data_IF_438902881050
#
_entry.id   IF_438902881050
#
_cell.length_a   1.000
_cell.length_b   1.000
_cell.length_c   1.000
_cell.angle_alpha   90.00
_cell.angle_beta   90.00
_cell.angle_gamma   90.00
#
_symmetry.space_group_name_H-M   'P 1'
#
loop_
_entity.id
_entity.type
_entity.pdbx_description
1 polymer ?
#
# COMPACT_ATOMS: atom_id res chain seq x y z
N UNK A 1 18.32 -1.53 -26.20
CA UNK A 1 18.24 -1.83 -24.83
C UNK A 1 17.52 -3.34 -24.17
N UNK A 2 18.37 -4.22 -23.23
CA UNK A 2 17.47 -5.46 -23.19
C UNK A 2 16.63 -4.95 -21.83
N UNK A 3 15.50 -5.38 -22.11
CA UNK A 3 14.16 -5.26 -21.16
C UNK A 3 14.90 -6.21 -19.52
N UNK A 4 14.46 -5.23 -18.93
CA UNK A 4 15.14 -5.57 -17.48
C UNK A 4 14.11 -6.88 -17.40
N UNK A 5 14.79 -8.07 -16.81
CA UNK A 5 14.09 -9.13 -16.28
C UNK A 5 13.99 -9.30 -14.85
N UNK A 6 12.95 -9.56 -14.40
CA UNK A 6 12.43 -9.88 -12.86
C UNK A 6 13.49 -10.07 -11.83
N UNK A 7 14.87 -11.05 -12.40
CA UNK A 7 15.85 -10.70 -11.26
C UNK A 7 16.25 -9.99 -11.46
N UNK A 8 16.61 -8.85 -12.43
CA UNK A 8 16.88 -7.52 -12.42
C UNK A 8 16.67 -6.74 -11.38
N UNK A 9 14.99 -6.66 -11.40
CA UNK A 9 14.34 -5.71 -10.42
C UNK A 9 14.39 -6.09 -9.25
N UNK A 10 13.38 -7.48 -8.97
CA UNK A 10 14.22 -7.38 -6.98
C UNK A 10 16.20 -7.83 -6.56
N UNK A 11 17.01 -8.41 -7.68
CA UNK A 11 18.31 -8.20 -7.17
C UNK A 11 18.63 -6.60 -7.09
N UNK A 12 17.99 -5.75 -7.86
CA UNK A 12 18.33 -4.20 -7.79
C UNK A 12 18.14 -3.70 -6.64
N UNK A 13 16.55 -4.23 -5.74
CA UNK A 13 16.33 -3.44 -5.11
C UNK A 13 16.69 -4.32 -3.79
N UNK A 14 17.12 -5.39 -4.03
CA UNK A 14 17.93 -6.27 -3.05
C UNK A 14 19.42 -5.96 -2.46
N UNK A 15 19.86 -5.13 -3.78
CA UNK A 15 21.88 -4.61 -4.16
C UNK A 15 21.47 -2.96 -3.24
N UNK A 16 20.34 -2.36 -3.79
CA UNK A 16 19.82 -1.26 -3.37
C UNK A 16 19.80 -0.77 -1.70
N UNK A 17 19.32 -1.84 -0.99
CA UNK A 17 18.73 -2.27 0.59
C UNK A 17 19.93 -2.75 1.02
N UNK A 18 20.62 -3.77 0.82
CA UNK A 18 22.36 -3.85 0.62
C UNK A 18 23.09 -2.33 1.32
N UNK A 19 23.26 -1.99 0.00
CA UNK A 19 24.27 -0.78 0.32
C UNK A 19 23.81 0.33 1.36
N UNK A 20 22.77 0.68 1.85
CA UNK A 20 22.02 1.75 2.45
C UNK A 20 21.31 1.00 4.01
N UNK A 21 21.37 -0.06 4.12
CA UNK A 21 20.63 -0.46 5.63
C UNK A 21 20.38 0.25 6.45
N UNK A 22 21.29 0.44 7.10
CA UNK A 22 21.12 1.40 8.47
C UNK A 22 20.37 2.05 7.90
N UNK A 23 20.37 3.62 7.18
CA UNK A 23 19.38 4.53 7.01
C UNK A 23 18.37 4.43 6.58
N UNK A 24 18.16 2.99 5.52
CA UNK A 24 16.96 2.84 5.01
C UNK A 24 16.62 2.16 6.52
N UNK A 25 16.85 0.84 7.41
CA UNK A 25 16.42 0.75 8.68
C UNK A 25 15.87 2.25 9.63
N UNK A 26 17.00 2.95 9.79
CA UNK A 26 16.41 3.67 10.88
C UNK A 26 15.05 4.25 10.42
N UNK A 27 15.08 4.88 9.79
CA UNK A 27 14.18 5.53 8.72
C UNK A 27 12.31 4.71 8.24
N UNK A 28 12.90 3.51 8.03
CA UNK A 28 11.54 2.60 8.02
C UNK A 28 11.13 2.22 9.24
N UNK A 29 12.04 2.09 10.37
CA UNK A 29 11.63 1.97 11.89
C UNK A 29 10.40 3.32 12.63
N UNK A 30 11.17 3.90 12.18
CA UNK A 30 10.46 5.53 12.60
C UNK A 30 9.10 5.52 11.60
N UNK A 31 8.73 5.26 10.27
CA UNK A 31 7.29 4.89 9.66
C UNK A 31 6.86 4.01 10.28
N UNK A 32 7.29 2.81 10.66
CA UNK A 32 6.85 1.37 10.88
C UNK A 32 5.73 2.00 12.69
N UNK A 33 7.02 2.30 13.54
CA UNK A 33 6.37 2.91 14.90
C UNK A 33 5.02 3.65 14.64
N UNK A 34 4.95 5.01 13.51
CA UNK A 34 4.24 5.72 14.01
C UNK A 34 2.68 5.41 12.67
N UNK A 35 3.23 4.20 11.98
CA UNK A 35 2.05 3.44 11.38
C UNK A 35 1.40 3.00 12.42
N UNK A 36 1.73 1.84 12.85
CA UNK A 36 1.76 0.87 13.81
C UNK A 36 0.71 1.40 14.68
N UNK A 37 1.18 3.08 15.10
CA UNK A 37 0.38 3.24 16.54
C UNK A 37 -0.92 3.94 16.10
N UNK A 38 -0.85 4.27 14.78
CA UNK A 38 -2.40 4.89 14.08
C UNK A 38 -2.90 3.83 14.06
N UNK A 39 -2.55 2.56 13.53
CA UNK A 39 -3.87 1.67 13.25
C UNK A 39 -4.31 1.17 14.39
N UNK A 40 -3.82 1.43 15.70
CA UNK A 40 -3.81 0.54 16.96
C UNK A 40 -4.75 1.47 17.21
N UNK A 41 -4.69 2.79 17.12
CA UNK A 41 -5.68 4.23 17.58
C UNK A 41 -7.05 3.76 16.65
N UNK A 42 -6.73 3.39 15.43
CA UNK A 42 -8.01 3.22 14.85
C UNK A 42 -8.79 1.95 15.17
N UNK A 43 -8.25 0.81 14.61
CA UNK A 43 -8.48 -0.18 15.97
C UNK A 43 -9.14 -0.15 16.79
N UNK A 44 -8.78 0.24 17.95
CA UNK A 44 -9.51 0.50 18.94
C UNK A 44 -10.45 1.26 19.28
N UNK A 45 -10.93 2.06 18.49
CA UNK A 45 -11.99 3.61 18.37
C UNK A 45 -13.23 2.62 17.36
N UNK A 46 -12.52 1.78 16.53
CA UNK A 46 -13.99 0.95 15.88
C UNK A 46 -14.52 -0.07 15.93
N UNK A 47 -13.73 -1.29 16.88
CA UNK A 47 -13.92 -2.51 17.11
C UNK A 47 -14.37 -2.57 18.25
N UNK A 48 -14.29 -1.49 19.61
CA UNK A 48 -14.91 -1.87 20.40
C UNK A 48 -13.94 -3.04 21.52
N UNK A 49 -13.70 -2.66 22.60
CA UNK A 49 -12.83 -3.22 23.52
C UNK A 49 -12.94 -5.23 23.56
N UNK A 50 -13.86 -5.53 22.29
CA UNK A 50 -14.57 -6.43 22.28
C UNK A 50 -14.03 -7.77 20.85
N UNK A 51 -12.88 -8.25 21.13
CA UNK A 51 -12.33 -9.55 19.69
C UNK A 51 -13.43 -10.75 19.67
N UNK A 52 -14.81 -9.89 18.72
CA UNK A 52 -15.12 -10.89 18.25
C UNK A 52 -14.52 -11.87 16.99
N UNK A 53 -14.21 -13.51 17.80
CA UNK A 53 -14.02 -13.93 17.12
C UNK A 53 -15.07 -14.94 15.84
N UNK A 54 -16.26 -14.43 16.09
CA UNK A 54 -17.13 -14.39 15.17
C UNK A 54 -17.03 -13.49 13.99
N UNK A 55 -16.61 -13.71 12.88
CA UNK A 55 -16.77 -13.40 11.57
C UNK A 55 -18.32 -13.25 10.94
N UNK A 56 -18.96 -12.67 11.71
CA UNK A 56 -20.58 -12.22 11.44
C UNK A 56 -20.59 -11.06 10.30
N UNK A 57 -21.40 -11.78 8.94
CA UNK A 57 -21.42 -11.07 8.05
C UNK A 57 -22.17 -9.66 8.23
N UNK A 58 -22.63 -9.59 9.61
CA UNK A 58 -23.58 -8.31 9.69
C UNK A 58 -22.12 -7.17 10.68
N UNK A 59 -21.12 -7.44 11.17
CA UNK A 59 -19.43 -6.81 11.09
C UNK A 59 -19.00 -6.08 9.75
N UNK A 60 -19.18 -6.98 8.46
CA UNK A 60 -18.38 -6.43 7.61
C UNK A 60 -18.54 -4.85 7.26
N UNK A 61 -19.60 -4.49 7.35
CA UNK A 61 -19.72 -2.81 7.21
C UNK A 61 -18.54 -2.15 8.24
N UNK A 62 -18.62 -2.16 9.46
CA UNK A 62 -17.81 -1.84 10.23
C UNK A 62 -16.26 -2.43 10.43
N UNK A 63 -16.46 -3.69 10.08
CA UNK A 63 -14.79 -3.92 9.40
C UNK A 63 -14.09 -3.33 8.30
N UNK A 64 -14.57 -2.57 7.27
CA UNK A 64 -14.50 -2.11 6.29
C UNK A 64 -13.91 -0.74 6.11
N UNK A 65 -15.17 -0.21 7.54
CA UNK A 65 -14.67 1.28 7.70
C UNK A 65 -13.27 0.99 8.32
N UNK A 66 -13.17 -0.15 9.53
CA UNK A 66 -11.76 0.12 9.97
C UNK A 66 -10.55 -0.12 9.15
N UNK A 67 -11.01 -0.79 8.33
CA UNK A 67 -9.85 -1.42 7.21
C UNK A 67 -9.54 -0.07 6.38
N UNK A 68 -10.67 0.38 5.47
CA UNK A 68 -10.13 2.09 5.29
C UNK A 68 -9.82 3.08 6.03
N UNK A 69 -10.09 3.24 7.38
CA UNK A 69 -9.88 4.01 8.05
C UNK A 69 -7.94 3.77 8.34
N UNK A 70 -6.93 2.92 8.29
CA UNK A 70 -6.22 2.12 8.60
C UNK A 70 -5.30 2.79 7.20
N UNK A 71 -5.90 2.12 6.31
CA UNK A 71 -5.54 2.51 4.87
C UNK A 71 -5.34 3.22 4.81
N UNK A 72 -5.80 4.67 5.17
CA UNK A 72 -6.15 5.78 5.06
C UNK A 72 -5.01 6.51 5.57
N UNK A 73 -4.68 5.77 7.55
CA UNK A 73 -3.79 6.29 8.27
C UNK A 73 -2.24 6.00 8.33
N UNK A 74 -2.19 4.70 7.19
CA UNK A 74 -1.06 4.34 6.66
C UNK A 74 -0.43 5.21 5.47
N UNK A 75 -1.28 5.55 4.83
CA UNK A 75 -1.23 6.00 3.51
C UNK A 75 -0.73 7.50 3.60
N UNK A 76 -1.55 8.09 4.71
CA UNK A 76 -1.13 9.59 5.26
C UNK A 76 0.25 9.50 5.92
N UNK A 77 0.26 8.41 6.97
CA UNK A 77 1.73 8.59 7.67
C UNK A 77 2.96 7.91 6.55
N UNK A 78 2.64 7.05 5.53
CA UNK A 78 3.52 6.91 4.73
C UNK A 78 3.96 7.95 3.64
N UNK A 79 2.87 8.94 2.89
CA UNK A 79 3.00 10.36 2.52
C UNK A 79 3.72 11.45 3.44
N UNK A 80 3.81 11.03 4.28
CA UNK A 80 4.62 12.04 5.48
C UNK A 80 6.05 11.50 5.34
N UNK A 81 6.21 10.30 5.61
CA UNK A 81 7.59 9.67 5.72
C UNK A 81 8.50 8.91 4.48
N UNK A 82 7.96 9.49 3.33
CA UNK A 82 8.05 8.79 2.04
C UNK A 82 8.95 9.56 1.94
N UNK A 83 9.16 11.03 1.78
CA UNK A 83 10.59 11.65 1.63
C UNK A 83 11.70 12.24 2.25
N UNK A 84 11.82 11.12 3.65
CA UNK A 84 13.02 11.04 4.31
C UNK A 84 13.86 9.99 4.76
N UNK A 85 13.54 8.90 3.43
CA UNK A 85 14.03 7.76 3.02
C UNK A 85 15.04 7.94 1.46
N UNK A 86 15.02 9.28 1.02
CA UNK A 86 15.66 9.37 -0.01
C UNK A 86 17.75 9.72 0.31
N UNK A 87 17.92 9.06 1.30
CA UNK A 87 19.37 8.65 1.89
C UNK A 87 20.83 10.15 1.47
N UNK A 88 19.98 11.37 1.97
CA UNK A 88 20.98 12.08 2.24
C UNK A 88 20.99 12.03 4.06
N UNK A 89 21.96 12.46 4.93
CA UNK A 89 22.42 12.32 5.92
C UNK A 89 21.71 13.84 6.69
N UNK A 90 20.81 14.36 6.43
CA UNK A 90 20.37 15.63 6.95
C UNK A 90 19.15 14.52 7.99
N UNK A 91 19.32 15.05 9.22
CA UNK A 91 18.41 14.86 10.72
C UNK A 91 16.86 15.24 9.88
N UNK A 92 15.72 13.61 10.34
CA UNK A 92 14.59 14.29 11.17
C UNK A 92 14.01 15.56 10.27
N UNK A 93 14.40 16.47 10.68
CA UNK A 93 14.02 18.06 10.59
C UNK A 93 14.20 18.21 9.37
N UNK A 94 15.22 18.17 8.76
CA UNK A 94 15.89 18.64 7.56
C UNK A 94 15.02 18.01 6.58
N UNK A 95 14.40 16.87 6.71
CA UNK A 95 13.41 15.66 6.17
C UNK A 95 12.08 16.33 6.01
N UNK A 96 11.57 16.74 6.92
CA UNK A 96 10.02 17.33 7.02
C UNK A 96 10.40 18.24 6.53
N UNK A 97 11.65 19.46 6.83
CA UNK A 97 11.03 21.04 5.80
C UNK A 97 10.81 20.63 4.47
N UNK A 98 11.65 19.68 3.72
CA UNK A 98 11.41 19.09 2.22
C UNK A 98 10.40 19.00 1.87
N UNK A 99 9.67 18.05 3.04
CA UNK A 99 8.33 17.38 2.92
C UNK A 99 7.34 17.90 2.77
N UNK A 100 7.28 18.66 4.26
CA UNK A 100 6.14 19.60 4.24
C UNK A 100 5.17 20.41 2.86
N UNK A 101 6.02 21.08 2.01
CA UNK A 101 4.83 21.79 0.77
C UNK A 101 4.32 20.55 0.04
N UNK A 102 4.68 19.34 -0.28
CA UNK A 102 3.84 18.42 -0.97
C UNK A 102 2.59 17.47 -0.21
N UNK A 103 3.24 17.39 1.25
CA UNK A 103 2.42 16.36 2.04
C UNK A 103 0.67 16.78 2.19
N UNK A 104 0.13 18.12 1.60
CA UNK A 104 -1.25 17.98 1.29
C UNK A 104 -1.57 17.38 -0.01
N UNK A 105 -0.85 17.55 -1.19
CA UNK A 105 -0.84 16.94 -2.04
C UNK A 105 -0.44 15.30 -2.17
N UNK A 106 0.08 14.93 -1.75
CA UNK A 106 0.78 13.57 -1.34
C UNK A 106 -0.91 12.76 -0.68
N UNK A 107 -1.40 13.48 0.30
CA UNK A 107 -2.40 13.11 1.37
C UNK A 107 -3.47 12.99 0.78
N UNK A 108 -3.97 14.15 -0.55
CA UNK A 108 -4.79 14.66 -1.33
C UNK A 108 -4.87 13.01 -2.34
N UNK A 109 -3.78 12.17 -2.75
CA UNK A 109 -3.94 10.91 -3.74
C UNK A 109 -4.07 9.88 -2.98
N UNK A 110 -3.74 9.66 -1.44
CA UNK A 110 -3.83 8.71 -0.86
C UNK A 110 -5.42 8.53 -0.16
N UNK A 111 -6.28 10.06 0.22
CA UNK A 111 -7.44 9.94 0.68
C UNK A 111 -8.11 9.36 -0.53
N UNK A 112 -7.26 10.11 -1.92
CA UNK A 112 -9.00 10.02 -2.93
C UNK A 112 -8.63 8.60 -3.18
N UNK A 113 -7.53 7.94 -3.19
CA UNK A 113 -7.40 6.59 -3.65
C UNK A 113 -7.76 5.53 -3.04
N UNK A 114 -8.02 5.33 -1.51
CA UNK A 114 -8.76 4.87 -0.75
C UNK A 114 -10.10 5.20 -0.62
N UNK A 115 -10.48 6.48 -1.03
CA UNK A 115 -12.05 6.45 -1.07
C UNK A 115 -12.68 6.30 -1.95
N UNK A 116 -12.11 6.18 -3.63
CA UNK A 116 -12.40 5.40 -5.09
C UNK A 116 -12.36 4.00 -4.60
N UNK A 117 -11.86 3.16 -3.94
CA UNK A 117 -11.44 2.10 -3.57
C UNK A 117 -12.60 1.47 -2.72
N UNK A 118 -12.63 2.44 -1.48
CA UNK A 118 -14.07 2.58 -0.69
C UNK A 118 -15.12 2.64 -1.17
N UNK A 119 -15.35 3.69 -2.02
CA UNK A 119 -16.56 3.56 -2.06
C UNK A 119 -17.35 2.57 -3.36
N UNK A 120 -16.25 1.78 -4.13
CA UNK A 120 -16.41 1.04 -5.26
C UNK A 120 -16.64 -0.35 -4.63
N UNK A 121 -16.25 -0.81 -3.63
CA UNK A 121 -16.49 -2.18 -2.47
C UNK A 121 -17.80 -1.94 -1.76
N UNK A 122 -18.02 -0.39 -1.52
CA UNK A 122 -19.46 -0.22 -0.54
C UNK A 122 -20.75 -0.40 -1.80
N UNK A 123 -20.41 0.13 -3.11
CA UNK A 123 -21.45 0.23 -4.37
C UNK A 123 -21.69 -1.33 -4.70
N UNK A 124 -20.50 -2.18 -4.76
CA UNK A 124 -21.16 -3.44 -4.79
C UNK A 124 -21.60 -3.94 -3.74
N UNK A 125 -21.59 -3.81 -2.40
CA UNK A 125 -22.22 -4.58 -1.06
C UNK A 125 -23.62 -3.85 -0.73
N UNK A 126 -24.35 -2.77 -0.91
CA UNK A 126 -25.00 -2.34 -0.71
C UNK A 126 -26.44 -2.96 -1.15
N UNK A 127 -26.60 -3.72 -2.18
CA UNK A 127 -27.77 -4.18 -2.54
C UNK A 127 -27.64 -5.47 -1.87
N UNK A 128 -26.86 -6.21 -1.58
CA UNK A 128 -26.46 -7.30 -0.97
C UNK A 128 -26.97 -7.20 0.57
N UNK A 129 -26.69 -6.23 1.06
CA UNK A 129 -27.08 -5.78 2.49
C UNK A 129 -28.47 -5.36 2.72
N UNK A 130 -29.16 -4.96 1.61
CA UNK A 130 -30.05 -4.22 1.68
C UNK A 130 -31.52 -5.57 1.42
N UNK A 131 -30.85 -6.47 0.77
CA UNK A 131 -32.00 -8.09 0.97
C UNK A 131 -31.40 -8.76 1.85
N UNK A 132 -30.35 -9.08 2.33
CA UNK A 132 -30.29 -9.47 3.87
C UNK A 132 -30.83 -9.28 4.42
N UNK A 133 -31.09 -7.92 5.08
CA UNK A 133 -31.80 -7.07 5.77
C UNK A 133 -33.13 -7.03 5.71
N UNK A 134 -33.69 -7.43 4.38
CA UNK A 134 -35.00 -7.95 3.56
C UNK A 134 -35.34 -9.49 4.06
N UNK A 135 -34.58 -10.17 4.49
CA UNK A 135 -34.47 -11.86 4.69
C UNK A 135 -34.54 -12.64 3.69
N UNK A 136 -34.04 -11.77 2.20
CA UNK A 136 -33.87 -12.84 1.33
C UNK A 136 -32.33 -13.11 1.17
N UNK A 137 -31.44 -13.79 2.30
CA UNK A 137 -30.34 -14.23 2.08
C UNK A 137 -29.36 -13.83 1.44
N UNK A 138 -28.37 -14.57 1.99
CA UNK A 138 -26.48 -13.99 2.13
C UNK A 138 -26.36 -14.07 0.31
N UNK A 139 -26.84 -14.72 -1.11
CA UNK A 139 -26.48 -15.04 -2.01
C UNK A 139 -26.31 -13.57 -2.80
N UNK A 140 -26.50 -12.28 -2.59
CA UNK A 140 -26.46 -11.10 -3.36
C UNK A 140 -25.55 -10.46 -2.11
N UNK A 141 -25.18 -10.43 -1.11
CA UNK A 141 -24.28 -10.10 -0.41
C UNK A 141 -22.42 -10.71 -0.81
N UNK A 142 -22.52 -11.99 -0.77
CA UNK A 142 -21.58 -12.65 -1.65
C UNK A 142 -20.98 -12.32 -2.64
N UNK A 143 -21.72 -12.26 -3.89
CA UNK A 143 -21.86 -11.84 -4.83
C UNK A 143 -21.35 -10.13 -5.09
N UNK A 144 -21.70 -9.37 -3.89
CA UNK A 144 -21.36 -7.89 -4.18
C UNK A 144 -19.96 -8.06 -3.48
N UNK A 145 -19.70 -8.88 -2.45
CA UNK A 145 -18.06 -8.91 -2.16
C UNK A 145 -16.78 -9.41 -3.00
N UNK A 146 -17.11 -10.31 -3.85
CA UNK A 146 -16.79 -10.72 -4.80
C UNK A 146 -16.26 -10.06 -6.02
N UNK A 147 -17.69 -9.30 -5.94
CA UNK A 147 -17.02 -7.96 -7.61
C UNK A 147 -16.80 -6.80 -6.86
N UNK A 148 -16.76 -6.79 -5.70
CA UNK A 148 -16.60 -5.47 -4.85
C UNK A 148 -14.78 -5.65 -5.06
N UNK A 149 -14.15 -6.82 -4.55
CA UNK A 149 -13.05 -7.10 -4.35
C UNK A 149 -12.26 -7.34 -5.53
N UNK A 150 -12.79 -7.74 -6.81
CA UNK A 150 -12.35 -7.60 -8.14
C UNK A 150 -12.33 -6.27 -9.02
N UNK A 151 -13.22 -5.60 -8.23
CA UNK A 151 -12.95 -4.26 -9.08
C UNK A 151 -12.30 -3.11 -7.83
N UNK A 152 -11.98 -3.34 -6.89
CA UNK A 152 -10.96 -3.34 -6.11
C UNK A 152 -9.57 -3.31 -6.42
N UNK A 153 -9.29 -4.83 -6.43
CA UNK A 153 -7.98 -5.27 -7.32
C UNK A 153 -7.60 -4.53 -8.48
N UNK A 154 -8.96 -4.52 -9.30
CA UNK A 154 -8.43 -3.79 -10.30
C UNK A 154 -8.27 -2.04 -10.26
N UNK A 155 -8.83 -1.58 -9.48
CA UNK A 155 -9.24 -0.39 -9.24
C UNK A 155 -7.15 0.03 -8.32
N UNK A 156 -7.33 -0.70 -7.60
CA UNK A 156 -5.92 -0.52 -7.25
C UNK A 156 -4.60 -0.19 -8.16
N UNK A 157 -4.79 -1.83 -9.22
CA UNK A 157 -3.54 -1.84 -9.66
C UNK A 157 -3.52 -0.32 -10.94
N UNK A 158 -4.76 -0.04 -11.19
CA UNK A 158 -4.52 1.14 -12.53
C UNK A 158 -4.07 2.54 -11.62
N UNK A 159 -4.43 2.41 -10.13
CA UNK A 159 -3.91 3.51 -9.22
C UNK A 159 -2.49 4.02 -8.53
N UNK A 160 -1.92 2.26 -8.99
CA UNK A 160 -0.68 2.04 -7.92
C UNK A 160 0.14 3.20 -8.09
N UNK A 161 0.25 3.87 -9.35
CA UNK A 161 1.57 5.11 -9.59
C UNK A 161 1.59 6.39 -9.19
N UNK A 162 -0.23 6.41 -8.42
CA UNK A 162 -0.80 7.65 -8.68
C UNK A 162 -0.06 8.74 -7.56
N UNK A 163 1.00 8.22 -6.71
CA UNK A 163 1.89 8.59 -5.64
C UNK A 163 3.37 9.11 -6.55
N UNK A 164 3.75 8.36 -7.34
CA UNK A 164 4.78 8.18 -8.36
C UNK A 164 4.95 9.35 -8.88
N UNK A 165 3.54 9.47 -9.80
CA UNK A 165 3.41 10.37 -11.00
C UNK A 165 3.03 11.47 -10.27
N UNK A 166 2.47 11.91 -9.12
CA UNK A 166 2.33 13.03 -8.18
C UNK A 166 3.88 14.11 -7.97
N UNK A 167 4.62 12.64 -7.19
CA UNK A 167 5.93 13.49 -6.96
C UNK A 167 6.51 13.84 -8.11
N UNK A 168 6.60 12.67 -9.36
CA UNK A 168 8.05 13.16 -10.22
C UNK A 168 7.66 13.65 -11.41
N UNK A 169 6.35 13.77 -11.56
CA UNK A 169 5.93 14.57 -12.45
C UNK A 169 4.78 16.36 -12.04
N UNK A 170 5.32 15.99 -10.90
CA UNK A 170 4.91 17.16 -9.82
C UNK A 170 3.77 17.85 -10.23
N UNK A 171 2.69 17.15 -11.07
CA UNK A 171 1.26 16.83 -11.20
C UNK A 171 0.37 17.10 -9.99
N UNK A 172 -0.91 17.68 -10.37
CA UNK A 172 -2.17 17.42 -9.25
C UNK A 172 -2.86 16.31 -9.25
N UNK A 173 -3.34 15.98 -8.70
CA UNK A 173 -3.88 14.91 -7.63
C UNK A 173 -4.91 13.85 -8.43
N UNK A 174 -5.75 14.55 -9.26
CA UNK A 174 -6.37 14.15 -10.51
C UNK A 174 -5.47 13.84 -11.87
N UNK A 175 -4.87 15.11 -12.29
CA UNK A 175 -4.50 14.81 -13.19
C UNK A 175 -2.69 13.29 -13.06
N UNK A 176 -2.30 13.29 -11.63
CA UNK A 176 -1.66 12.23 -10.90
C UNK A 176 -2.10 10.54 -11.21
N UNK A 177 -3.75 10.84 -10.70
CA UNK A 177 -4.11 9.28 -10.75
C UNK A 177 -5.18 9.14 -12.34
N UNK A 178 -5.49 9.92 -13.34
CA UNK A 178 -5.42 9.67 -14.79
C UNK A 178 -4.13 9.49 -15.54
N UNK A 179 -3.03 10.07 -15.38
CA UNK A 179 -1.63 9.69 -15.56
C UNK A 179 -1.76 7.80 -15.46
N UNK A 180 -1.39 7.79 -14.04
CA UNK A 180 -1.44 6.66 -13.64
C UNK A 180 -2.35 5.35 -14.54
N UNK A 181 -3.24 5.88 -14.17
CA UNK A 181 -4.00 4.90 -15.51
C UNK A 181 -3.80 4.74 -16.78
N UNK A 182 -3.74 5.77 -17.35
CA UNK A 182 -2.84 5.42 -18.32
C UNK A 182 -1.46 5.12 -18.93
N UNK A 183 -0.90 4.95 -17.62
CA UNK A 183 0.40 3.96 -17.61
C UNK A 183 0.03 2.72 -17.46
N UNK A 184 -1.06 1.83 -16.53
CA UNK A 184 -0.97 0.55 -16.23
C UNK A 184 -2.09 -0.04 -17.38
N UNK A 185 -2.65 0.86 -18.42
CA UNK A 185 -3.90 0.27 -19.36
C UNK A 185 -3.17 -0.65 -20.09
N UNK A 186 -1.68 -0.12 -20.82
CA UNK A 186 -0.95 -1.56 -21.57
C UNK A 186 -0.14 -2.44 -21.04
N UNK A 187 -0.29 -2.61 -19.62
CA UNK A 187 0.29 -3.25 -19.17
C UNK A 187 0.08 -3.93 -17.94
N UNK A 188 -1.40 -4.04 -17.77
CA UNK A 188 -2.34 -4.51 -16.21
C UNK A 188 -1.81 -5.41 -15.77
N UNK A 189 -1.64 -7.00 -16.86
CA UNK A 189 -1.31 -7.74 -16.23
C UNK A 189 -0.01 -8.08 -15.86
N UNK A 190 0.88 -7.26 -16.33
CA UNK A 190 2.27 -7.43 -16.01
C UNK A 190 2.61 -6.53 -14.73
N UNK A 191 1.87 -5.38 -14.05
CA UNK A 191 1.34 -4.54 -13.21
C UNK A 191 1.28 -5.63 -12.25
N UNK A 192 0.32 -5.89 -12.21
CA UNK A 192 -0.43 -6.99 -11.63
C UNK A 192 -0.01 -8.35 -10.91
N UNK A 193 0.60 -9.07 -11.75
CA UNK A 193 2.05 -9.76 -11.18
C UNK A 193 3.02 -9.35 -10.55
N UNK A 194 3.60 -8.22 -10.93
CA UNK A 194 4.53 -8.41 -10.50
C UNK A 194 4.56 -7.25 -8.88
N UNK A 195 3.02 -6.79 -8.61
CA UNK A 195 2.50 -5.95 -7.60
C UNK A 195 2.23 -7.66 -6.47
N UNK A 196 1.64 -8.51 -6.75
CA UNK A 196 0.69 -9.66 -6.18
C UNK A 196 2.10 -10.37 -5.90
N UNK A 197 3.08 -10.94 -6.78
CA UNK A 197 3.91 -11.58 -6.35
C UNK A 197 5.21 -10.91 -5.30
N UNK A 198 5.39 -9.92 -5.21
CA UNK A 198 5.68 -8.69 -3.91
C UNK A 198 5.13 -9.01 -3.03
N UNK A 199 3.99 -8.48 -3.01
CA UNK A 199 2.89 -8.79 -2.21
C UNK A 199 2.62 -9.96 -1.30
N UNK A 200 3.25 -11.38 -1.87
CA UNK A 200 3.51 -12.48 -1.19
C UNK A 200 4.52 -12.73 -0.81
N UNK A 201 5.54 -12.27 -1.39
CA UNK A 201 6.80 -12.24 -0.38
C UNK A 201 6.82 -11.41 0.39
N UNK A 202 6.40 -10.48 0.66
CA UNK A 202 6.08 -9.10 1.54
C UNK A 202 5.05 -10.09 2.61
N UNK A 203 4.18 -10.69 2.31
CA UNK A 203 3.89 -11.28 3.14
C UNK A 203 4.02 -12.28 3.80
N UNK A 204 4.48 -13.45 3.41
CA UNK A 204 5.11 -14.51 3.81
C UNK A 204 6.81 -14.02 5.38
N UNK A 205 7.42 -12.89 4.01
CA UNK A 205 8.23 -12.03 5.39
C UNK A 205 7.54 -11.59 6.12
N UNK A 206 6.47 -10.72 6.72
CA UNK A 206 5.90 -10.47 7.17
C UNK A 206 5.13 -11.55 8.29
N UNK A 207 5.10 -12.51 7.89
CA UNK A 207 4.50 -13.85 8.68
C UNK A 207 5.88 -14.19 9.31
N UNK A 208 6.65 -14.68 9.06
CA UNK A 208 7.92 -15.36 9.29
C UNK A 208 8.38 -14.15 10.36
N UNK A 209 8.23 -13.13 10.43
CA UNK A 209 9.09 -11.89 11.25
C UNK A 209 7.80 -11.63 12.68
N UNK A 210 6.87 -12.11 12.47
CA UNK A 210 6.27 -11.57 13.13
C UNK A 210 5.40 -12.86 14.07
N UNK A 211 5.87 -13.96 14.00
CA UNK A 211 5.87 -15.65 14.50
C UNK A 211 6.50 -15.82 15.75
N UNK A 212 7.75 -15.50 16.11
CA UNK A 212 8.37 -15.01 17.22
C UNK A 212 7.89 -14.45 18.25
N UNK A 213 7.14 -12.72 18.01
CA UNK A 213 6.70 -11.91 18.64
C UNK A 213 5.15 -12.50 19.05
N UNK A 214 4.62 -12.88 18.26
CA UNK A 214 3.38 -13.50 18.53
C UNK A 214 3.34 -14.90 19.50
N UNK A 215 4.29 -15.68 19.39
CA UNK A 215 4.59 -16.96 20.23
C UNK A 215 5.28 -16.32 21.64
N UNK A 216 6.06 -15.27 21.73
CA UNK A 216 6.24 -14.78 23.22
C UNK A 216 5.05 -13.64 23.54
N UNK A 217 4.72 -13.04 22.86
CA UNK A 217 3.13 -12.33 23.41
C UNK A 217 2.01 -13.40 24.17
N UNK A 218 1.86 -14.83 23.36
CA UNK A 218 1.22 -15.63 24.23
C UNK A 218 1.99 -16.14 25.11
N UNK A 219 3.21 -16.62 25.35
CA UNK A 219 3.92 -16.97 26.65
C UNK A 219 3.73 -16.34 27.91
N UNK A 220 4.06 -14.33 27.50
CA UNK A 220 3.86 -13.90 28.39
C UNK A 220 2.23 -13.31 29.25
N UNK A 221 1.55 -13.81 28.07
CA UNK A 221 -0.01 -13.96 28.11
C UNK A 221 -0.86 -14.40 28.94
N UNK A 222 0.21 -16.01 28.89
CA UNK A 222 -0.63 -17.48 30.13
C UNK A 222 -0.08 -16.58 31.36
N UNK A 223 1.09 -16.01 31.60
CA UNK A 223 1.12 -15.60 32.92
C UNK A 223 0.46 -14.63 33.82
N UNK A 224 -0.25 -13.81 33.01
CA UNK A 224 -1.63 -13.21 33.55
C UNK A 224 -2.28 -13.50 34.62
N UNK A 225 -2.95 -13.08 35.65
CA UNK A 225 -3.91 -13.49 37.07
C UNK A 225 -5.05 -14.04 36.34
N UNK A 226 -5.82 -12.94 34.66
CA UNK A 226 -6.60 -12.86 34.32
C UNK A 226 -7.84 -14.30 33.62
N UNK A 227 -6.65 -15.16 33.16
CA UNK A 227 -6.89 -16.63 31.95
C UNK A 227 -7.16 -15.99 30.77
N UNK A 228 -7.67 -14.04 30.74
CA UNK A 228 -7.28 -13.77 29.14
C UNK A 228 -6.41 -13.74 28.27
N UNK A 229 -5.81 -14.55 27.82
CA UNK A 229 -4.24 -14.36 27.34
C UNK A 229 -4.60 -13.01 25.85
N UNK A 230 -5.61 -13.26 25.25
CA UNK A 230 -5.70 -11.88 24.28
C UNK A 230 -6.40 -10.72 24.79
N UNK A 231 -6.62 -10.45 25.80
CA UNK A 231 -7.05 -9.27 26.57
C UNK A 231 -5.74 -8.96 27.47
N UNK A 232 -4.75 -9.25 27.56
CA UNK A 232 -3.60 -8.78 28.50
C UNK A 232 -2.67 -7.99 27.57
N UNK A 233 -2.74 -6.44 28.04
CA UNK A 233 -1.73 -5.65 27.00
C UNK A 233 -0.16 -5.74 27.31
N UNK A 234 0.52 -6.94 27.53
CA UNK A 234 1.45 -7.30 27.27
C UNK A 234 1.63 -8.23 26.16
N UNK A 235 0.71 -9.48 26.16
CA UNK A 235 0.33 -9.85 25.04
C UNK A 235 0.40 -8.71 23.16
N UNK A 236 -0.30 -7.32 23.92
CA UNK A 236 -0.22 -6.74 22.79
C UNK A 236 0.63 -5.53 22.36
N UNK A 237 1.30 -5.82 23.31
CA UNK A 237 3.20 -4.96 23.53
C UNK A 237 3.83 -6.03 22.13
N UNK A 238 3.57 -6.90 22.38
CA UNK A 238 4.56 -7.95 21.88
C UNK A 238 4.11 -8.18 20.26
N UNK A 239 2.62 -8.41 20.37
CA UNK A 239 2.17 -7.98 18.70
C UNK A 239 2.41 -6.93 18.03
N UNK A 240 2.71 -5.22 18.83
CA UNK A 240 2.73 -4.19 18.30
C UNK A 240 4.18 -4.62 17.92
N UNK A 241 5.39 -4.29 19.00
CA UNK A 241 6.44 -4.92 18.01
C UNK A 241 6.82 -5.82 16.95
N UNK A 242 6.27 -7.28 16.84
CA UNK A 242 6.30 -7.54 15.71
C UNK A 242 5.91 -7.20 15.16
N UNK A 243 4.91 -6.42 14.97
CA UNK A 243 4.14 -5.20 13.77
C UNK A 243 4.84 -4.29 12.90
N UNK A 244 5.56 -3.44 13.75
CA UNK A 244 6.60 -2.75 13.69
C UNK A 244 8.20 -3.42 13.34
N UNK A 245 8.11 -4.34 13.94
CA UNK A 245 9.51 -5.15 12.99
C UNK A 245 9.31 -5.31 11.66
N UNK A 246 8.38 -6.16 11.46
CA UNK A 246 7.47 -6.74 9.90
C UNK A 246 7.35 -5.93 9.53
N UNK A 247 6.91 -4.29 9.56
CA UNK A 247 6.47 -3.68 8.54
C UNK A 247 7.82 -2.45 8.13
N UNK A 248 9.10 -2.52 9.16
CA UNK A 248 10.30 -2.16 9.30
C UNK A 248 10.89 -2.89 8.20
N UNK A 249 10.49 -4.06 7.93
CA UNK A 249 11.15 -4.96 6.93
C UNK A 249 10.56 -4.93 5.52
N UNK A 250 9.26 -4.89 5.42
CA UNK A 250 8.66 -5.24 4.41
C UNK A 250 8.41 -3.60 3.71
N UNK A 251 8.39 -2.91 4.20
CA UNK A 251 8.20 -1.60 3.49
C UNK A 251 8.78 -1.17 2.93
N UNK A 252 10.33 -1.17 2.66
CA UNK A 252 11.22 -0.89 1.42
C UNK A 252 10.96 -1.68 0.35
N UNK A 253 10.60 -2.86 0.27
CA UNK A 253 10.46 -4.13 -0.69
C UNK A 253 9.63 -3.75 -1.28
N UNK A 254 8.21 -3.24 -0.98
CA UNK A 254 7.14 -3.22 -1.40
C UNK A 254 6.80 -1.60 -2.42
N UNK A 255 7.59 -0.43 -1.35
CA UNK A 255 7.64 1.33 -1.93
C UNK A 255 8.74 0.97 -3.19
N UNK A 256 9.91 0.53 -2.77
CA UNK A 256 10.85 0.25 -3.79
C UNK A 256 10.39 -0.25 -5.10
N UNK A 257 9.89 -1.36 -5.48
CA UNK A 257 9.21 -2.15 -6.56
C UNK A 257 8.35 -1.15 -6.97
N UNK A 258 7.42 -0.73 -5.98
CA UNK A 258 6.59 0.04 -7.28
C UNK A 258 6.96 1.47 -7.71
N UNK A 259 8.42 1.90 -7.19
CA UNK A 259 8.74 2.82 -7.71
C UNK A 259 9.75 2.27 -9.32
N UNK A 260 10.12 1.37 -9.18
CA UNK A 260 10.75 1.02 -10.31
C UNK A 260 10.17 0.64 -11.40
N UNK A 261 8.91 -0.02 -11.00
CA UNK A 261 7.78 -0.27 -12.42
C UNK A 261 7.44 1.01 -12.55
N UNK A 262 7.06 1.90 -11.97
CA UNK A 262 6.80 3.33 -12.88
C UNK A 262 7.38 4.14 -13.29
N UNK A 263 9.20 3.46 -13.21
CA UNK A 263 10.10 4.04 -13.69
C UNK A 263 10.08 3.51 -14.77
N UNK A 264 10.37 2.23 -15.29
CA UNK A 264 10.46 1.45 -16.29
C UNK A 264 9.00 1.49 -17.46
N UNK A 265 7.95 1.76 -16.82
CA UNK A 265 6.59 1.35 -17.51
C UNK A 265 6.76 2.90 -18.26
N UNK A 266 7.32 4.34 -17.41
CA UNK A 266 7.26 5.59 -17.83
C UNK A 266 8.09 5.40 -19.22
N UNK A 267 9.05 5.28 -18.70
CA UNK A 267 10.48 4.86 -19.99
C UNK A 267 9.71 4.25 -21.33
N UNK A 268 9.20 3.34 -21.12
CA UNK A 268 8.55 1.77 -22.03
C UNK A 268 7.69 2.89 -22.71
N UNK A 269 6.92 3.70 -22.39
CA UNK A 269 5.46 4.44 -22.86
C UNK A 269 6.15 5.71 -23.86
N UNK A 270 7.23 6.63 -23.28
CA UNK A 270 7.49 7.57 -23.70
C UNK A 270 8.57 7.09 -25.09
N UNK A 271 9.42 6.08 -24.99
CA UNK A 271 10.25 6.12 -25.75
C UNK A 271 9.53 5.51 -27.10
N UNK A 272 8.35 4.69 -27.38
CA UNK A 272 7.16 5.01 -27.74
C UNK A 272 7.04 5.81 -28.59
N UNK A 273 6.03 6.43 -27.30
CA UNK A 273 5.65 7.99 -28.62
C UNK A 273 6.74 8.70 -29.11
N UNK A 274 8.08 8.78 -29.10
CA UNK A 274 9.29 9.80 -29.47
C UNK A 274 9.43 8.69 -30.83
N UNK A 275 9.27 7.36 -31.23
CA UNK A 275 9.48 7.41 -32.02
C UNK A 275 8.52 7.34 -33.02
N UNK A 276 7.04 7.23 -32.34
CA UNK A 276 5.81 7.43 -33.30
C UNK A 276 6.17 8.86 -33.85
N UNK A 277 6.58 9.82 -33.40
CA UNK A 277 6.59 10.91 -33.77
C UNK A 277 7.97 11.52 -34.57
N UNK A 278 9.03 10.34 -34.48
CA UNK A 278 9.95 10.54 -35.17
C UNK A 278 9.60 9.76 -36.89
N UNK A 279 8.55 9.07 -36.61
CA UNK A 279 8.32 7.99 -37.94
C UNK A 279 7.01 9.21 -38.72
N UNK A 280 6.51 9.50 -37.79
CA UNK A 280 5.11 10.67 -37.97
C UNK A 280 5.58 11.93 -38.98
N UNK A 281 7.08 12.31 -38.70
CA UNK A 281 7.80 13.46 -39.46
C UNK A 281 8.46 12.98 -40.86
N UNK A 282 7.57 13.43 -42.05
CA UNK A 282 8.31 12.83 -43.28
C UNK A 282 9.60 13.81 -43.12
N UNK A 283 10.56 12.68 -43.76
CA UNK A 283 12.04 13.27 -44.12
C UNK A 283 11.63 14.38 -45.48
N UNK A 284 11.58 15.75 -45.24
CA UNK A 284 11.66 16.11 -46.08
C UNK A 284 12.85 15.94 -47.11
N UNK A 285 12.59 16.48 -48.55
CA UNK A 285 13.26 16.27 -49.45
C UNK A 285 14.82 17.11 -49.51
N UNK A 286 15.97 15.78 -49.39
CA UNK A 286 17.23 16.77 -49.26
C UNK A 286 17.64 17.19 -50.62
N UNK A 287 17.89 18.43 -50.41
CA UNK A 287 17.96 19.91 -51.22
C UNK A 287 19.30 19.32 -52.31
N UNK A 288 19.77 18.79 -53.31
CA UNK A 288 20.97 18.76 -54.02
C UNK A 288 22.03 19.78 -53.65
#
# INVERSE_FOLDING_TARGET
MRPLDLGDILGGAFRMMRSHWRAVLGISLGVAVLVVAVTLVVEGTTTGNTPSTTYDLGSLPGQFVALLGSTLAVGMLTSVVSHAVLGRPLGLRAAWREARPHFWRLLGVTVLVSLVLAVSVLVCLVPGLLVDAAGGGDGLTLLGILGGVVLAVWLYIRLSFSTAALVLERQGVLAAMRRSAKLVRGAWWRTFGILLLTGLIASVAQFVIMLPFDILGLLVGLTGSDGDVTGSPAFWLFVAVGLIASTTFTFPLTGGTTVLLYVDQRIRQESLDLNLTAASTPTGPTHP
#
